data_IF_226712482953
#
_entry.id   IF_226712482953
#
_cell.length_a   1.000
_cell.length_b   1.000
_cell.length_c   1.000
_cell.angle_alpha   90.00
_cell.angle_beta   90.00
_cell.angle_gamma   90.00
#
_symmetry.space_group_name_H-M   'P 1'
#
loop_
_entity.id
_entity.type
_entity.pdbx_description
1 polymer ?
#
# COMPACT_ATOMS: atom_id res chain seq x y z
N UNK A 1 -11.64 -27.69 -5.48
CA UNK A 1 -11.43 -26.91 -4.49
C UNK A 1 -10.11 -26.20 -4.64
N UNK A 2 -10.15 -25.14 -5.00
CA UNK A 2 -8.81 -23.96 -5.57
C UNK A 2 -8.28 -23.74 -4.34
N UNK A 3 -7.99 -23.73 -3.26
CA UNK A 3 -7.14 -23.51 -1.57
C UNK A 3 -5.61 -23.67 -2.05
N UNK A 4 -5.96 -25.16 -2.35
CA UNK A 4 -4.47 -26.02 -2.00
C UNK A 4 -3.74 -25.40 -3.40
N UNK A 5 -3.87 -25.39 -4.60
CA UNK A 5 -3.06 -24.72 -5.97
C UNK A 5 -2.88 -23.26 -6.07
N UNK A 6 -4.00 -22.53 -5.42
CA UNK A 6 -3.45 -20.92 -4.93
C UNK A 6 -2.09 -20.88 -4.22
N UNK A 7 -1.99 -21.84 -2.70
CA UNK A 7 -1.50 -21.24 -2.27
C UNK A 7 0.14 -22.08 -2.89
N UNK A 8 -0.18 -23.29 -3.30
CA UNK A 8 1.15 -23.33 -3.98
C UNK A 8 1.62 -22.76 -5.09
N UNK A 9 0.62 -21.67 -6.08
CA UNK A 9 0.92 -20.66 -6.49
C UNK A 9 1.45 -19.31 -6.18
N UNK A 10 1.01 -18.98 -4.68
CA UNK A 10 1.47 -18.50 -4.02
C UNK A 10 3.11 -18.55 -3.69
N UNK A 11 3.27 -19.45 -3.08
CA UNK A 11 4.57 -20.10 -2.91
C UNK A 11 5.62 -20.04 -4.11
N UNK A 12 5.18 -20.71 -5.20
CA UNK A 12 6.26 -20.51 -6.44
C UNK A 12 6.42 -18.85 -6.95
N UNK A 13 5.66 -18.13 -7.09
CA UNK A 13 5.97 -16.85 -6.60
C UNK A 13 6.86 -16.33 -5.89
N UNK A 14 6.60 -16.83 -4.78
CA UNK A 14 7.31 -16.01 -3.81
C UNK A 14 8.96 -16.53 -4.15
N UNK A 15 9.10 -17.89 -4.24
CA UNK A 15 10.63 -18.35 -5.10
C UNK A 15 10.81 -17.32 -5.95
N UNK A 16 9.97 -17.11 -7.78
CA UNK A 16 10.82 -16.46 -8.12
C UNK A 16 10.96 -14.73 -7.61
N UNK A 17 10.36 -14.55 -6.61
CA UNK A 17 11.01 -12.76 -5.86
C UNK A 17 12.11 -13.04 -5.63
N UNK A 18 12.28 -14.00 -5.07
CA UNK A 18 13.47 -14.21 -3.94
C UNK A 18 14.79 -14.22 -5.25
N UNK A 19 14.71 -15.36 -5.92
CA UNK A 19 16.09 -15.86 -7.14
C UNK A 19 15.87 -14.78 -7.78
N UNK A 20 14.88 -14.01 -8.61
CA UNK A 20 14.76 -13.65 -9.73
C UNK A 20 14.46 -11.89 -9.53
N UNK A 21 13.54 -11.58 -8.73
CA UNK A 21 13.42 -10.38 -7.91
C UNK A 21 12.00 -10.10 -9.06
N UNK A 22 11.28 -10.90 -9.70
CA UNK A 22 9.85 -10.94 -10.11
C UNK A 22 8.61 -10.90 -9.46
N UNK A 23 8.19 -9.93 -9.55
CA UNK A 23 6.94 -9.70 -8.98
C UNK A 23 5.73 -10.44 -9.42
N UNK A 24 4.83 -10.61 -8.88
CA UNK A 24 3.39 -11.73 -9.40
C UNK A 24 2.10 -10.55 -8.28
N UNK A 25 0.59 -10.40 -9.57
CA UNK A 25 -0.20 -10.37 -9.22
C UNK A 25 -1.41 -11.46 -9.23
N UNK A 26 -1.91 -12.08 -8.34
CA UNK A 26 -3.66 -12.90 -8.15
C UNK A 26 -4.54 -12.20 -8.06
N UNK A 27 -5.41 -11.76 -8.90
CA UNK A 27 -6.75 -11.43 -9.06
C UNK A 27 -7.71 -12.60 -8.32
N UNK A 28 -8.33 -12.41 -7.01
CA UNK A 28 -8.60 -13.62 -6.37
C UNK A 28 -10.49 -13.48 -7.05
N UNK A 29 -10.67 -12.56 -7.43
CA UNK A 29 -11.90 -12.42 -8.15
C UNK A 29 -12.15 -12.81 -9.04
N UNK A 30 -11.04 -12.90 -10.09
CA UNK A 30 -11.34 -13.84 -11.11
C UNK A 30 -11.17 -15.08 -11.28
N UNK A 31 -10.59 -15.56 -9.71
CA UNK A 31 -10.78 -16.88 -9.86
C UNK A 31 -12.37 -17.89 -9.38
N UNK A 32 -12.77 -18.76 -9.84
CA UNK A 32 -13.83 -19.17 -9.18
C UNK A 32 -13.79 -20.34 -8.19
N UNK A 33 -13.67 -19.66 -7.01
CA UNK A 33 -13.58 -19.96 -5.75
C UNK A 33 -15.28 -20.42 -5.34
N UNK A 34 -14.66 -21.17 -4.54
CA UNK A 34 -16.35 -21.78 -3.80
C UNK A 34 -16.44 -20.53 -2.41
N UNK A 35 -17.95 -21.18 -1.61
CA UNK A 35 -18.16 -19.98 -0.84
C UNK A 35 -17.11 -20.98 0.55
N UNK A 36 -16.08 -19.87 1.44
CA UNK A 36 -15.34 -19.91 2.22
C UNK A 36 -13.86 -20.36 1.57
N UNK A 37 -13.95 -20.53 0.47
CA UNK A 37 -12.35 -21.01 -0.09
C UNK A 37 -11.27 -19.48 0.30
N UNK A 38 -12.22 -18.30 0.01
CA UNK A 38 -11.35 -16.86 -0.09
C UNK A 38 -11.37 -16.71 1.38
N UNK A 39 -12.20 -17.02 2.43
CA UNK A 39 -11.95 -16.73 3.70
C UNK A 39 -10.93 -18.15 4.37
N UNK A 40 -10.81 -19.02 3.52
CA UNK A 40 -9.65 -19.53 4.28
C UNK A 40 -8.19 -19.59 3.72
N UNK A 41 -8.32 -19.10 2.36
CA UNK A 41 -7.02 -18.68 2.05
C UNK A 41 -6.00 -17.52 2.49
N UNK A 42 -7.33 -16.13 2.89
CA UNK A 42 -7.17 -15.35 3.54
C UNK A 42 -6.56 -15.52 5.19
N UNK A 43 -7.03 -16.84 5.69
CA UNK A 43 -6.91 -17.39 7.06
C UNK A 43 -5.73 -17.71 7.03
N UNK A 44 -5.16 -19.06 6.16
CA UNK A 44 -3.65 -19.58 6.14
C UNK A 44 -2.48 -18.28 5.78
N UNK A 45 -2.79 -17.58 4.92
CA UNK A 45 -1.89 -16.65 4.89
C UNK A 45 -1.44 -15.86 6.17
N UNK A 46 -2.56 -15.61 7.01
CA UNK A 46 -2.60 -15.03 8.04
C UNK A 46 -2.40 -13.06 7.62
N UNK A 47 -1.70 -12.50 9.42
CA UNK A 47 -1.59 -11.20 8.96
C UNK A 47 -0.39 -10.52 9.55
N UNK A 48 0.37 -10.50 8.56
CA UNK A 48 2.02 -9.93 9.44
C UNK A 48 1.37 -8.69 10.36
N UNK A 49 2.58 -7.41 9.85
CA UNK A 49 3.02 -6.30 10.98
C UNK A 49 2.74 -5.44 10.10
N UNK A 50 2.70 -5.18 8.89
CA UNK A 50 2.55 -3.62 8.06
C UNK A 50 0.92 -3.89 7.38
N UNK A 51 0.87 -2.49 7.98
CA UNK A 51 -0.96 -2.50 7.62
C UNK A 51 -0.78 -1.24 7.05
N UNK A 52 -1.68 -0.48 5.81
CA UNK A 52 -1.65 0.36 5.15
C UNK A 52 -2.85 0.77 4.70
N UNK A 53 -3.72 1.87 4.81
CA UNK A 53 -4.88 2.35 4.65
C UNK A 53 -4.84 3.46 3.36
N UNK A 54 -5.50 3.40 2.44
CA UNK A 54 -5.26 4.57 1.30
C UNK A 54 -6.61 4.71 1.00
N UNK A 55 -6.84 6.74 1.09
CA UNK A 55 -8.18 7.29 0.85
C UNK A 55 -8.02 8.03 -0.63
N UNK A 56 -7.99 6.70 -1.46
CA UNK A 56 -7.75 7.76 -3.05
C UNK A 56 -8.61 6.80 -3.88
N UNK A 57 -9.29 7.52 -4.25
CA UNK A 57 -10.72 7.61 -5.46
C UNK A 57 -11.26 6.05 -4.80
N UNK A 58 -11.62 6.11 -3.60
CA UNK A 58 -11.80 4.91 -2.75
C UNK A 58 -11.25 4.41 -1.95
N UNK A 59 -11.43 3.49 -0.75
CA UNK A 59 -10.51 3.42 0.44
C UNK A 59 -9.80 2.06 -0.25
N UNK A 60 -8.30 1.53 0.05
CA UNK A 60 -7.61 0.39 -0.20
C UNK A 60 -6.86 -0.27 1.37
N UNK A 61 -7.36 -1.08 1.38
CA UNK A 61 -6.36 -1.67 2.39
C UNK A 61 -5.51 -2.44 2.12
N UNK A 62 -4.09 -2.60 2.36
CA UNK A 62 -2.43 -3.02 1.84
C UNK A 62 -2.22 -3.63 3.39
N UNK A 63 -2.37 -5.29 3.49
CA UNK A 63 -1.77 -5.77 4.36
C UNK A 63 -0.66 -6.68 3.82
N UNK A 64 0.57 -6.62 4.98
CA UNK A 64 1.46 -7.70 4.74
C UNK A 64 0.69 -9.14 5.12
N UNK A 65 1.33 -10.23 4.97
CA UNK A 65 0.72 -11.76 5.15
C UNK A 65 1.63 -12.13 6.29
N UNK A 66 1.57 -13.37 6.98
CA UNK A 66 2.44 -13.71 8.02
C UNK A 66 3.89 -14.23 7.01
N UNK A 67 3.67 -14.12 5.73
CA UNK A 67 4.68 -14.39 4.54
C UNK A 67 5.54 -13.31 4.33
N UNK A 68 6.39 -12.91 4.35
CA UNK A 68 7.25 -11.59 4.19
C UNK A 68 7.46 -11.63 2.83
N UNK A 69 6.85 -10.31 1.55
CA UNK A 69 6.64 -10.41 0.58
C UNK A 69 5.51 -10.77 -0.21
N UNK A 70 4.59 -11.32 0.59
CA UNK A 70 3.31 -11.49 0.69
C UNK A 70 2.42 -10.49 0.67
N UNK A 71 1.67 -10.18 0.14
CA UNK A 71 0.66 -9.06 0.23
C UNK A 71 -1.04 -9.13 0.17
N UNK A 72 -1.68 -9.02 0.25
CA UNK A 72 -3.17 -9.24 0.31
C UNK A 72 -3.54 -7.15 0.02
N UNK A 73 -4.05 -7.08 -0.99
CA UNK A 73 -4.83 -5.80 -1.45
C UNK A 73 -5.98 -5.87 -2.05
N UNK A 74 -6.60 -5.06 -1.08
CA UNK A 74 -8.16 -4.85 -0.63
C UNK A 74 -8.68 -3.27 -1.24
N UNK A 75 -8.94 -3.62 -2.41
CA UNK A 75 -9.82 -2.30 -3.10
C UNK A 75 -11.33 -2.11 -2.42
N UNK A 76 -11.82 -0.92 -2.03
CA UNK A 76 -13.11 -0.86 -1.88
C UNK A 76 -13.71 0.77 -3.05
N UNK A 77 -15.22 0.50 -2.99
CA UNK A 77 -15.99 1.44 -3.53
C UNK A 77 -16.16 2.50 -2.26
N UNK A 78 -16.91 3.65 -2.58
CA UNK A 78 -17.55 4.69 -1.57
C UNK A 78 -18.40 4.21 -0.93
N UNK A 79 -18.82 2.86 -1.14
CA UNK A 79 -20.24 2.37 -0.17
C UNK A 79 -19.21 1.35 0.86
N UNK A 80 -17.59 0.98 0.64
CA UNK A 80 -17.38 0.34 1.91
C UNK A 80 -16.88 -1.01 0.88
N UNK A 81 -18.35 -1.34 -0.09
CA UNK A 81 -18.26 -2.57 -0.73
C UNK A 81 -17.11 -3.01 -1.31
N UNK A 82 -16.14 -4.42 -0.96
CA UNK A 82 -15.20 -4.80 -1.67
C UNK A 82 -15.05 -5.00 -3.16
N UNK A 83 -14.46 -4.21 -4.14
CA UNK A 83 -14.62 -4.19 -5.62
C UNK A 83 -13.58 -5.35 -6.03
N UNK A 84 -12.10 -5.02 -5.43
CA UNK A 84 -11.01 -5.81 -5.91
C UNK A 84 -10.27 -6.78 -4.80
N UNK A 85 -10.05 -7.70 -4.72
CA UNK A 85 -9.05 -8.46 -3.83
C UNK A 85 -7.93 -9.46 -4.57
N UNK A 86 -6.79 -9.16 -4.32
CA UNK A 86 -5.73 -9.27 -4.88
C UNK A 86 -4.38 -9.87 -3.60
N UNK A 87 -3.36 -11.04 -4.15
CA UNK A 87 -2.68 -11.16 -3.75
C UNK A 87 -1.04 -10.47 -4.31
N UNK A 88 -0.94 -9.64 -3.87
CA UNK A 88 0.90 -9.64 -4.63
C UNK A 88 1.98 -10.18 -3.59
N UNK A 89 2.78 -10.11 -4.36
CA UNK A 89 4.42 -11.01 -3.93
C UNK A 89 4.94 -10.07 -4.74
N UNK A 90 5.44 -9.09 -4.08
CA UNK A 90 6.22 -7.83 -4.01
C UNK A 90 7.08 -7.78 -2.99
N UNK A 91 8.33 -6.92 -3.06
CA UNK A 91 9.09 -5.92 -1.84
C UNK A 91 8.04 -5.21 -1.38
N UNK A 92 7.60 -4.76 -2.15
CA UNK A 92 6.74 -3.27 -1.85
C UNK A 92 5.52 -2.95 -2.78
N UNK A 93 3.98 -3.10 -2.68
CA UNK A 93 2.88 -3.31 -3.12
C UNK A 93 2.97 -1.55 -4.16
N UNK A 94 3.10 -1.50 -5.23
CA UNK A 94 3.46 -0.37 -6.20
C UNK A 94 2.54 1.02 -5.62
N UNK A 95 1.08 0.23 -5.09
CA UNK A 95 -0.03 1.43 -4.49
C UNK A 95 0.79 2.46 -3.19
N UNK A 96 1.44 1.60 -2.59
CA UNK A 96 2.52 2.10 -1.67
C UNK A 96 3.92 3.37 -1.98
N UNK A 97 3.58 3.33 -3.39
CA UNK A 97 4.71 3.83 -3.80
C UNK A 97 4.31 5.62 -3.88
N UNK A 98 4.80 6.51 -3.10
CA UNK A 98 4.52 8.00 -3.54
C UNK A 98 5.21 8.28 -5.16
N UNK A 99 4.23 8.71 -5.91
CA UNK A 99 4.54 9.24 -7.56
C UNK A 99 5.58 10.41 -7.19
N UNK A 100 6.38 10.51 -8.23
CA UNK A 100 7.40 11.43 -8.39
C UNK A 100 7.12 13.11 -8.41
N UNK A 101 5.81 13.35 -9.37
CA UNK A 101 4.90 14.27 -9.33
C UNK A 101 4.54 14.93 -7.91
N UNK A 102 4.13 13.98 -6.92
CA UNK A 102 3.48 14.10 -6.22
C UNK A 102 4.82 14.92 -4.72
N UNK A 103 5.73 14.01 -4.60
CA UNK A 103 6.95 14.24 -3.88
C UNK A 103 7.67 15.63 -4.74
N UNK A 104 7.74 15.78 -6.00
CA UNK A 104 8.14 17.36 -6.38
C UNK A 104 7.41 18.83 -5.52
N UNK A 105 6.23 18.27 -6.13
CA UNK A 105 4.90 19.51 -5.38
C UNK A 105 5.22 19.50 -4.12
N UNK A 106 5.45 18.33 -3.27
CA UNK A 106 5.84 18.52 -1.72
C UNK A 106 6.74 18.90 -1.27
N UNK A 107 7.84 18.78 -1.98
CA UNK A 107 9.21 19.68 -1.80
C UNK A 107 9.05 21.28 -1.85
N UNK A 108 8.85 21.25 -3.19
CA UNK A 108 8.14 22.82 -3.18
C UNK A 108 6.93 23.59 -2.28
N UNK A 109 6.54 22.97 -1.95
CA UNK A 109 5.41 23.60 -0.82
C UNK A 109 5.69 23.62 0.51
N UNK A 110 6.85 22.82 0.95
CA UNK A 110 7.59 23.13 2.01
C UNK A 110 8.65 23.74 2.18
N UNK A 111 9.39 24.06 0.83
CA UNK A 111 10.55 25.42 0.98
C UNK A 111 9.71 26.49 0.76
N UNK A 112 8.80 26.81 0.08
CA UNK A 112 7.40 28.02 0.59
C UNK A 112 7.32 28.30 2.33
N UNK A 113 7.08 27.10 2.58
CA UNK A 113 6.82 27.68 4.35
C UNK A 113 7.45 27.75 5.04
N UNK A 114 8.59 27.30 4.90
CA UNK A 114 9.94 27.53 5.60
C UNK A 114 10.20 29.11 5.22
N UNK A 115 9.96 29.63 4.11
CA UNK A 115 10.70 30.67 3.29
C UNK A 115 9.38 31.52 4.50
N UNK A 116 8.41 31.48 4.22
CA UNK A 116 7.44 32.00 5.13
C UNK A 116 7.78 32.18 6.57
N UNK A 117 8.04 31.68 7.46
CA UNK A 117 8.25 31.41 8.66
C UNK A 117 9.60 31.89 8.68
N UNK A 118 10.69 32.09 8.05
CA UNK A 118 12.02 32.88 8.60
C UNK A 118 11.52 34.58 8.25
N UNK A 119 10.58 35.03 7.21
CA UNK A 119 9.94 36.14 7.00
C UNK A 119 9.07 36.92 8.42
N UNK A 120 8.76 36.04 8.79
CA UNK A 120 7.48 35.94 10.05
C UNK A 120 9.09 36.26 10.88
N UNK A 121 9.49 35.58 11.80
CA UNK A 121 10.65 36.09 12.33
C UNK A 121 11.73 37.09 12.24
N UNK A 122 12.01 37.43 11.02
CA UNK A 122 12.67 38.50 10.92
C UNK A 122 11.62 39.99 11.28
N UNK A 123 10.44 40.08 11.51
CA UNK A 123 9.36 40.71 11.27
C UNK A 123 9.50 40.77 12.85
N UNK A 124 9.20 39.62 13.55
CA UNK A 124 8.98 39.86 14.97
C UNK A 124 10.50 40.75 15.44
N UNK A 125 11.38 40.32 15.32
CA UNK A 125 12.78 40.54 15.92
C UNK A 125 12.86 41.60 15.51
N UNK A 126 12.72 41.98 14.56
CA UNK A 126 12.92 44.20 13.94
C UNK A 126 11.82 44.92 14.93
N UNK A 127 10.41 44.37 15.04
CA UNK A 127 9.91 44.98 15.65
C UNK A 127 9.93 45.45 17.32
N UNK A 128 10.76 43.81 17.59
CA UNK A 128 11.45 43.81 19.38
C UNK A 128 12.35 44.51 19.00
N UNK A 129 13.48 45.12 18.48
CA UNK A 129 14.54 46.10 18.44
C UNK A 129 14.71 47.28 18.70
N UNK A 130 12.83 48.08 18.03
CA UNK A 130 12.98 49.44 17.98
C UNK A 130 11.75 49.70 18.85
N UNK A 131 11.44 48.93 19.87
CA UNK A 131 10.79 49.07 21.13
C UNK A 131 12.20 49.03 22.47
#
# INVERSE_FOLDING_TARGET
WNVEPLLHEVKHALDRLVTEGETSVIDLRSIPLAPGEEERILEILGRGEVVARLNVLGASDVVETEYSGVWVVTHYNDNEETIGRFIEVTRLPEILRSQAEDMAEASERLALRLEDEQQEEQTSNKLAVEK
#
